data_IF_666170135999
#
_entry.id   IF_666170135999
#
_cell.length_a   1.000
_cell.length_b   1.000
_cell.length_c   1.000
_cell.angle_alpha   90.00
_cell.angle_beta   90.00
_cell.angle_gamma   90.00
#
_symmetry.space_group_name_H-M   'P 1'
#
loop_
_entity.id
_entity.type
_entity.pdbx_description
1 polymer ?
#
# COMPACT_ATOMS: atom_id res chain seq x y z
N UNK A 1 -11.69 -7.90 15.72
CA UNK A 1 -10.65 -7.70 17.37
C UNK A 1 -12.06 -8.46 17.89
N UNK A 2 -11.42 -8.84 19.24
CA UNK A 2 -12.17 -9.32 20.32
C UNK A 2 -12.10 -8.57 21.35
N UNK A 3 -13.19 -7.87 22.08
CA UNK A 3 -13.34 -7.45 23.21
C UNK A 3 -14.01 -8.53 24.68
N UNK A 4 -12.96 -8.32 25.96
CA UNK A 4 -13.15 -8.83 26.70
C UNK A 4 -14.10 -8.30 28.12
N UNK A 5 -15.41 -8.21 28.24
CA UNK A 5 -16.33 -7.58 29.00
C UNK A 5 -15.77 -8.55 30.11
N UNK A 6 -15.69 -7.77 31.39
CA UNK A 6 -15.33 -8.56 32.88
C UNK A 6 -16.43 -7.93 33.92
N UNK A 7 -17.27 -8.80 34.51
CA UNK A 7 -18.27 -8.29 35.28
C UNK A 7 -18.18 -8.59 36.28
N UNK A 8 -18.23 -8.06 37.91
CA UNK A 8 -18.40 -8.18 38.90
C UNK A 8 -19.96 -7.47 39.45
N UNK A 9 -20.62 -9.02 40.36
CA UNK A 9 -21.90 -8.86 40.55
C UNK A 9 -21.34 -9.34 42.40
N UNK A 10 -20.73 -8.03 43.30
CA UNK A 10 -20.78 -7.86 44.38
C UNK A 10 -21.76 -8.64 45.58
N UNK A 11 -21.17 -9.59 46.26
CA UNK A 11 -22.17 -10.54 47.37
C UNK A 11 -23.13 -11.53 46.50
N UNK A 12 -23.03 -12.02 45.19
CA UNK A 12 -23.71 -12.77 44.79
C UNK A 12 -22.51 -13.76 44.05
N UNK A 13 -22.53 -15.23 44.61
CA UNK A 13 -21.71 -16.22 44.73
C UNK A 13 -21.74 -16.77 43.11
N UNK A 14 -23.49 -16.97 42.67
CA UNK A 14 -23.92 -17.73 41.34
C UNK A 14 -25.40 -16.67 41.02
N UNK A 15 -25.02 -17.04 39.17
CA UNK A 15 -26.03 -16.26 38.99
C UNK A 15 -26.33 -16.41 37.33
N UNK A 16 -26.91 -15.46 37.22
CA UNK A 16 -26.88 -15.24 35.14
C UNK A 16 -27.27 -13.85 35.12
N UNK A 17 -26.69 -12.69 34.58
CA UNK A 17 -26.31 -11.53 34.31
C UNK A 17 -26.49 -11.53 32.50
N UNK A 18 -27.59 -10.92 32.08
CA UNK A 18 -27.96 -10.93 31.04
C UNK A 18 -27.08 -9.32 30.64
N UNK A 19 -26.54 -9.59 29.37
CA UNK A 19 -25.11 -8.69 28.79
C UNK A 19 -25.62 -7.85 27.27
N UNK A 20 -25.92 -6.92 27.26
CA UNK A 20 -25.64 -6.51 25.71
C UNK A 20 -25.54 -5.48 24.91
N UNK A 21 -24.75 -6.20 24.29
CA UNK A 21 -23.65 -5.09 23.17
C UNK A 21 -24.27 -5.24 22.22
N UNK A 22 -24.17 -3.65 21.88
CA UNK A 22 -24.82 -3.44 20.25
C UNK A 22 -26.26 -3.85 19.86
N UNK A 23 -26.96 -4.05 21.19
CA UNK A 23 -28.43 -4.48 20.45
C UNK A 23 -28.36 -6.48 20.84
N UNK A 24 -27.23 -6.99 20.63
CA UNK A 24 -27.28 -7.94 20.74
C UNK A 24 -27.14 -8.88 22.31
N UNK A 25 -27.73 -9.44 22.64
CA UNK A 25 -28.35 -10.05 24.27
C UNK A 25 -27.25 -11.35 24.46
N UNK A 26 -26.59 -11.71 25.11
CA UNK A 26 -25.45 -12.59 25.97
C UNK A 26 -25.90 -13.10 27.63
N UNK A 27 -25.94 -14.20 28.16
CA UNK A 27 -26.34 -14.44 29.35
C UNK A 27 -24.56 -14.54 29.73
N UNK A 28 -24.36 -14.07 30.65
CA UNK A 28 -22.88 -14.17 31.19
C UNK A 28 -23.51 -15.28 32.49
N UNK A 29 -22.57 -16.32 33.01
CA UNK A 29 -23.22 -17.14 34.43
C UNK A 29 -21.60 -16.28 35.10
N UNK A 30 -22.44 -16.01 36.57
CA UNK A 30 -21.50 -15.63 37.33
C UNK A 30 -20.95 -16.61 38.13
N UNK A 31 -19.54 -16.62 38.63
CA UNK A 31 -18.97 -18.03 39.53
C UNK A 31 -17.89 -16.65 40.51
N UNK A 32 -18.55 -17.25 42.03
CA UNK A 32 -17.11 -16.33 42.52
C UNK A 32 -17.73 -14.84 42.56
N UNK A 33 -18.49 -14.34 42.12
CA UNK A 33 -18.82 -13.15 41.65
C UNK A 33 -18.62 -12.46 40.69
N UNK A 34 -18.37 -13.57 40.17
CA UNK A 34 -17.34 -12.28 38.28
C UNK A 34 -17.66 -13.41 37.23
N UNK A 35 -17.80 -12.81 36.39
CA UNK A 35 -17.93 -13.16 35.13
C UNK A 35 -17.62 -12.54 33.66
N UNK A 36 -17.20 -13.42 32.96
CA UNK A 36 -16.65 -13.02 31.80
C UNK A 36 -17.37 -13.14 30.66
N UNK A 37 -17.05 -12.48 29.56
CA UNK A 37 -18.02 -12.69 28.20
C UNK A 37 -16.89 -11.76 26.74
N UNK A 38 -16.48 -12.77 26.16
CA UNK A 38 -15.97 -12.46 25.11
C UNK A 38 -16.96 -12.29 23.72
N UNK A 39 -16.48 -11.10 23.04
CA UNK A 39 -17.49 -10.74 22.05
C UNK A 39 -16.59 -10.41 20.84
N UNK A 40 -16.16 -11.35 19.93
CA UNK A 40 -15.38 -11.35 18.58
C UNK A 40 -15.98 -10.61 17.07
N UNK A 41 -14.99 -10.31 16.67
CA UNK A 41 -15.36 -10.01 15.28
C UNK A 41 -15.70 -8.17 15.22
N UNK A 42 -15.17 -7.72 16.36
CA UNK A 42 -15.98 -6.36 16.27
C UNK A 42 -15.45 -4.95 15.10
N UNK A 43 -16.12 -4.46 14.51
CA UNK A 43 -15.85 -3.54 13.61
C UNK A 43 -15.37 -2.45 14.59
N UNK A 44 -14.50 -1.34 13.46
CA UNK A 44 -14.24 0.06 14.04
C UNK A 44 -15.76 0.91 14.29
N UNK A 45 -15.21 1.25 15.79
CA UNK A 45 -17.03 2.14 16.44
C UNK A 45 -17.01 1.96 17.95
N UNK A 46 -17.75 2.71 18.19
CA UNK A 46 -18.27 2.50 20.17
C UNK A 46 -19.20 2.03 20.05
N UNK A 47 -19.42 0.97 21.42
CA UNK A 47 -19.84 0.04 21.88
C UNK A 47 -20.64 0.04 22.93
N UNK A 48 -21.70 0.58 22.85
CA UNK A 48 -22.63 0.55 24.66
C UNK A 48 -22.88 -1.22 25.25
N UNK A 49 -22.28 -1.12 26.54
CA UNK A 49 -22.45 -2.76 27.17
C UNK A 49 -23.62 -1.98 28.18
N UNK A 50 -24.93 -2.97 28.28
CA UNK A 50 -25.69 -2.58 29.44
C UNK A 50 -25.38 -4.24 30.01
N UNK A 51 -25.47 -4.17 31.62
CA UNK A 51 -25.45 -5.36 32.08
C UNK A 51 -26.61 -5.31 33.18
N UNK A 52 -27.57 -6.43 33.22
CA UNK A 52 -29.02 -6.61 33.72
C UNK A 52 -28.97 -7.74 34.78
N UNK A 53 -28.76 -7.72 36.22
CA UNK A 53 -29.43 -8.66 36.88
C UNK A 53 -30.54 -9.15 37.59
N UNK A 54 -31.62 -10.08 37.29
CA UNK A 54 -32.57 -9.84 37.33
C UNK A 54 -33.00 -10.24 38.61
N UNK A 55 -32.20 -9.99 40.03
CA UNK A 55 -32.43 -10.51 41.31
C UNK A 55 -32.84 -11.36 41.08
N UNK A 56 -32.64 -11.94 42.58
CA UNK A 56 -33.07 -13.32 43.11
C UNK A 56 -33.61 -13.40 44.32
N UNK A 57 -34.15 -14.53 45.17
CA UNK A 57 -34.77 -14.45 46.20
C UNK A 57 -33.94 -13.80 47.66
N UNK A 58 -32.71 -13.42 47.24
CA UNK A 58 -31.82 -12.87 48.25
C UNK A 58 -31.23 -11.44 47.51
N UNK A 59 -31.23 -10.91 46.57
CA UNK A 59 -31.33 -9.96 45.87
C UNK A 59 -32.09 -9.54 45.09
N UNK A 60 -32.06 -7.82 45.56
CA UNK A 60 -32.59 -7.18 44.05
C UNK A 60 -31.64 -7.20 43.02
N UNK A 61 -33.00 -6.52 42.19
CA UNK A 61 -32.40 -6.49 40.63
C UNK A 61 -31.42 -5.49 40.24
N UNK A 62 -30.58 -5.70 39.45
CA UNK A 62 -29.53 -4.52 39.09
C UNK A 62 -29.03 -3.91 37.86
N UNK A 63 -28.84 -2.80 37.44
CA UNK A 63 -28.65 -3.07 36.06
C UNK A 63 -26.86 -1.39 36.19
N UNK A 64 -26.14 -2.00 34.82
CA UNK A 64 -25.52 -0.58 35.24
C UNK A 64 -24.71 -0.89 33.30
N UNK A 65 -23.92 0.08 32.88
CA UNK A 65 -23.52 0.16 32.00
C UNK A 65 -22.12 0.77 31.34
N UNK A 66 -21.82 1.05 30.30
CA UNK A 66 -20.63 1.20 30.24
C UNK A 66 -20.07 1.48 28.25
N UNK A 67 -19.34 2.22 27.95
CA UNK A 67 -19.14 1.73 26.60
C UNK A 67 -17.71 1.54 26.68
N UNK A 68 -17.04 1.13 25.27
CA UNK A 68 -15.68 1.06 24.51
C UNK A 68 -15.67 1.27 23.63
N UNK A 69 -14.67 1.43 23.00
CA UNK A 69 -14.20 2.26 21.11
C UNK A 69 -13.33 0.90 20.75
N UNK A 70 -13.41 0.38 19.70
CA UNK A 70 -12.88 -0.50 19.00
C UNK A 70 -12.17 0.32 17.85
N UNK A 71 -10.81 0.97 17.81
CA UNK A 71 -10.22 1.73 16.49
C UNK A 71 -9.66 0.92 15.79
N UNK A 72 -9.42 1.72 14.27
CA UNK A 72 -8.78 0.69 13.14
C UNK A 72 -7.39 0.70 13.76
N UNK A 73 -6.86 -0.02 13.04
CA UNK A 73 -5.11 -0.51 13.16
C UNK A 73 -4.58 0.84 12.44
N UNK A 74 -3.34 1.36 12.69
CA UNK A 74 -2.35 2.30 11.81
C UNK A 74 -2.03 1.28 10.89
N UNK A 75 -1.86 1.70 9.60
CA UNK A 75 -0.75 1.06 8.00
C UNK A 75 0.44 1.90 8.20
N UNK A 76 1.23 1.27 7.72
CA UNK A 76 1.95 1.82 6.93
C UNK A 76 2.49 1.06 5.67
N UNK A 77 2.66 2.03 4.20
CA UNK A 77 3.25 1.73 3.04
C UNK A 77 4.24 2.15 3.21
N UNK A 78 5.48 1.56 2.63
CA UNK A 78 6.37 2.12 1.74
C UNK A 78 6.61 1.47 0.37
N UNK A 79 7.40 2.59 -0.53
CA UNK A 79 7.41 1.93 -1.63
C UNK A 79 9.10 2.27 -1.94
N UNK A 80 9.82 0.99 -3.19
CA UNK A 80 11.39 1.47 -3.42
C UNK A 80 11.11 0.98 -4.64
N UNK A 81 11.83 1.57 -5.50
CA UNK A 81 12.37 1.49 -7.47
C UNK A 81 13.99 2.07 -7.41
N UNK A 82 14.29 2.02 -8.48
CA UNK A 82 15.34 2.16 -8.68
C UNK A 82 15.64 2.45 -10.19
N UNK A 83 17.09 3.38 -10.23
CA UNK A 83 17.18 4.46 -11.68
C UNK A 83 17.32 2.80 -12.71
N UNK A 84 16.83 3.19 -13.64
CA UNK A 84 17.19 2.60 -14.85
C UNK A 84 17.41 3.54 -15.86
N UNK A 85 17.80 2.19 -17.30
CA UNK A 85 18.03 2.83 -18.72
C UNK A 85 16.73 2.60 -19.52
N UNK A 86 16.77 3.79 -20.39
CA UNK A 86 15.65 4.12 -21.30
C UNK A 86 14.80 2.66 -21.43
N UNK A 87 15.68 1.55 -22.17
CA UNK A 87 14.98 0.19 -22.66
C UNK A 87 14.91 -0.71 -21.09
N UNK A 88 15.13 -0.26 -20.04
CA UNK A 88 14.40 -1.46 -19.10
C UNK A 88 13.49 -1.16 -18.48
N UNK A 89 12.90 -1.89 -17.90
CA UNK A 89 11.74 -1.95 -17.15
C UNK A 89 12.08 -1.58 -15.30
N UNK A 90 10.92 -0.43 -14.77
CA UNK A 90 11.10 -0.46 -13.58
C UNK A 90 10.32 -1.14 -12.84
N UNK A 91 10.97 -1.44 -12.04
CA UNK A 91 10.47 -2.89 -10.97
C UNK A 91 9.96 -1.53 -9.18
N UNK A 92 8.65 -1.54 -9.15
CA UNK A 92 8.39 -0.45 -7.87
C UNK A 92 7.86 -1.60 -7.24
N UNK A 93 8.50 -2.09 -5.90
CA UNK A 93 8.19 -2.79 -4.62
C UNK A 93 7.36 -1.62 -4.08
N UNK A 94 5.79 -2.74 -2.94
CA UNK A 94 5.74 -2.05 -2.22
C UNK A 94 5.67 -3.05 -1.35
N UNK A 95 5.27 -2.57 0.23
CA UNK A 95 5.09 -2.93 1.18
C UNK A 95 4.20 -2.40 2.15
N UNK A 96 3.25 -3.20 2.57
CA UNK A 96 2.10 -2.83 3.62
C UNK A 96 1.97 -3.62 4.85
N UNK A 97 3.43 -4.28 5.41
CA UNK A 97 2.97 -4.90 6.48
C UNK A 97 2.28 -4.92 7.42
N UNK A 98 1.58 -5.95 7.85
CA UNK A 98 0.40 -6.77 8.66
C UNK A 98 -0.55 -7.30 7.95
N UNK A 99 -0.58 -6.12 6.67
CA UNK A 99 -1.79 -6.60 5.85
C UNK A 99 -1.90 -8.52 5.03
N UNK A 100 -2.45 -8.84 5.30
CA UNK A 100 -3.04 -10.39 4.29
C UNK A 100 -3.53 -10.17 3.01
N UNK A 101 -3.86 -9.52 2.67
CA UNK A 101 -4.57 -9.28 1.37
C UNK A 101 -5.50 -7.48 0.96
N UNK A 102 -4.55 -6.64 -0.35
CA UNK A 102 -5.24 -5.54 -0.16
C UNK A 102 -4.80 -5.21 -1.56
N UNK A 103 -5.60 -3.99 -1.54
CA UNK A 103 -4.75 -3.38 -3.26
C UNK A 103 -4.16 -1.50 -2.67
N UNK A 104 -3.21 -1.74 -3.38
CA UNK A 104 -2.63 -0.25 -3.40
C UNK A 104 -2.29 0.52 -4.90
N UNK A 105 -3.31 1.96 -5.03
CA UNK A 105 -3.12 2.46 -6.01
C UNK A 105 -1.43 3.06 -5.73
N UNK A 106 -1.02 2.71 -6.99
CA UNK A 106 0.18 3.56 -7.63
C UNK A 106 0.33 4.01 -8.45
N UNK A 107 0.60 5.52 -8.37
CA UNK A 107 0.49 6.66 -9.53
C UNK A 107 2.35 6.35 -9.64
N UNK A 108 2.62 6.53 -11.29
CA UNK A 108 3.84 6.63 -11.74
C UNK A 108 3.58 8.12 -12.91
N UNK A 109 4.50 9.00 -12.67
CA UNK A 109 3.98 10.02 -13.76
C UNK A 109 2.55 10.49 -13.62
N UNK A 110 2.13 10.47 -14.27
CA UNK A 110 0.42 10.61 -14.64
C UNK A 110 -0.58 9.22 -14.88
N UNK A 111 -0.06 8.32 -14.78
CA UNK A 111 -0.65 6.83 -15.05
C UNK A 111 -0.98 6.27 -13.63
N UNK A 112 -2.06 6.10 -13.51
CA UNK A 112 -2.46 5.29 -12.16
C UNK A 112 -2.24 3.93 -12.46
N UNK A 113 -1.84 2.56 -11.35
CA UNK A 113 -1.85 1.52 -11.23
C UNK A 113 -2.48 0.66 -10.03
N UNK A 114 -3.57 -0.30 -10.12
CA UNK A 114 -4.08 -1.39 -9.12
C UNK A 114 -2.89 -2.11 -8.87
N UNK A 115 -2.46 -2.17 -7.88
CA UNK A 115 -1.73 -3.41 -7.29
C UNK A 115 -2.16 -4.20 -6.66
N UNK A 116 -1.78 -5.77 -6.08
CA UNK A 116 -2.49 -6.28 -5.47
C UNK A 116 -0.91 -6.84 -4.25
N UNK A 117 -1.50 -6.69 -3.00
CA UNK A 117 -0.91 -7.07 -2.14
C UNK A 117 -1.12 -8.22 -1.66
N UNK A 118 -0.12 -9.15 -1.36
CA UNK A 118 -0.48 -10.66 -0.72
C UNK A 118 0.66 -10.48 0.54
N UNK A 119 0.48 -10.91 1.48
CA UNK A 119 1.19 -11.05 2.76
C UNK A 119 1.72 -10.03 2.66
N UNK A 120 1.17 -8.54 2.72
CA UNK A 120 1.82 -6.86 2.76
C UNK A 120 2.90 -6.68 2.00
N UNK A 121 3.07 -7.64 0.68
CA UNK A 121 3.94 -7.36 -0.58
C UNK A 121 2.98 -7.41 -1.77
N UNK A 122 3.25 -6.14 -2.48
CA UNK A 122 3.04 -6.05 -4.14
C UNK A 122 4.33 -5.73 -4.70
N UNK A 123 4.56 -5.91 -6.24
CA UNK A 123 5.26 -4.97 -6.66
C UNK A 123 4.70 -4.90 -8.56
N UNK A 124 5.02 -4.13 -8.71
CA UNK A 124 4.58 -3.24 -10.28
C UNK A 124 5.81 -3.39 -11.46
N UNK A 125 5.30 -3.58 -12.37
CA UNK A 125 6.51 -3.87 -13.32
C UNK A 125 5.95 -2.66 -14.61
N UNK A 126 6.43 -1.76 -14.62
CA UNK A 126 5.94 -0.15 -15.98
C UNK A 126 7.48 -0.47 -16.71
N UNK A 127 6.60 -0.91 -17.83
CA UNK A 127 7.80 -0.55 -19.62
C UNK A 127 7.43 0.54 -20.01
N UNK A 128 8.98 0.58 -21.08
CA UNK A 128 8.80 1.60 -22.34
C UNK A 128 8.63 3.16 -22.00
N UNK A 129 9.32 3.41 -20.60
CA UNK A 129 9.66 4.52 -20.09
C UNK A 129 10.32 5.42 -20.71
N UNK A 130 10.40 6.61 -21.17
CA UNK A 130 11.01 7.89 -22.22
C UNK A 130 11.87 8.01 -20.96
N UNK A 131 13.05 8.60 -21.23
CA UNK A 131 14.17 8.79 -20.26
C UNK A 131 13.49 10.23 -19.66
N UNK A 132 13.98 10.51 -18.23
CA UNK A 132 13.24 11.71 -17.54
C UNK A 132 13.58 11.02 -15.96
N UNK A 133 12.65 11.84 -15.43
CA UNK A 133 12.57 11.42 -13.81
C UNK A 133 11.03 11.15 -13.60
N UNK A 134 10.73 10.46 -12.82
CA UNK A 134 9.46 10.26 -12.37
C UNK A 134 9.17 10.24 -11.08
N UNK A 135 7.89 10.41 -10.40
CA UNK A 135 7.74 10.34 -8.71
C UNK A 135 6.58 8.99 -9.06
N UNK A 136 6.76 8.49 -8.41
CA UNK A 136 6.05 7.41 -7.62
C UNK A 136 5.47 7.66 -6.37
N UNK A 137 3.61 7.63 -6.14
CA UNK A 137 3.07 7.54 -5.04
C UNK A 137 2.71 6.41 -4.69
N UNK A 138 2.48 5.63 -3.75
CA UNK A 138 1.77 4.14 -3.00
C UNK A 138 0.84 4.84 -2.41
N UNK A 139 -0.51 4.53 -2.55
CA UNK A 139 -1.58 4.86 -1.68
C UNK A 139 -2.31 3.68 -1.31
N UNK A 140 -2.50 3.19 0.14
CA UNK A 140 -3.04 2.24 0.91
C UNK A 140 -4.35 2.60 1.09
N UNK A 141 -5.55 2.52 0.77
CA UNK A 141 -6.54 3.06 1.28
C UNK A 141 -7.55 2.24 2.69
N UNK A 142 -7.99 3.49 3.48
CA UNK A 142 -8.42 2.95 4.54
C UNK A 142 -9.21 1.70 4.43
N UNK A 143 -9.44 0.92 5.18
CA UNK A 143 -10.71 0.02 5.15
C UNK A 143 -11.18 -0.13 6.58
N UNK A 144 -12.33 -1.39 6.87
CA UNK A 144 -12.61 -1.55 8.31
C UNK A 144 -12.04 -1.11 9.41
N UNK A 145 -10.73 -2.71 9.06
CA UNK A 145 -9.79 -2.67 10.05
C UNK A 145 -8.26 -1.83 10.14
N UNK A 146 -8.54 -1.00 8.92
CA UNK A 146 -7.11 -0.23 8.86
C UNK A 146 -7.22 1.36 8.00
N UNK A 147 -6.49 2.36 8.93
CA UNK A 147 -6.31 3.49 8.68
C UNK A 147 -5.62 3.02 7.27
N UNK A 148 -5.86 4.41 6.58
CA UNK A 148 -5.37 4.82 5.53
C UNK A 148 -3.84 4.88 5.56
N UNK A 149 -2.74 4.93 4.48
CA UNK A 149 -1.06 5.61 4.56
C UNK A 149 -0.64 5.36 3.08
N UNK A 150 0.22 6.41 3.15
CA UNK A 150 1.48 6.64 1.53
C UNK A 150 2.03 6.54 1.64
N UNK A 151 3.12 6.33 0.85
CA UNK A 151 4.63 6.64 0.65
C UNK A 151 5.09 7.11 -0.83
N UNK A 152 5.90 7.90 -0.87
CA UNK A 152 6.78 8.28 -2.09
C UNK A 152 7.98 7.63 -2.63
N UNK A 153 8.42 7.97 -3.72
CA UNK A 153 9.53 7.40 -4.22
C UNK A 153 9.96 7.87 -5.48
N UNK A 154 11.36 8.38 -5.71
CA UNK A 154 11.27 9.22 -7.01
C UNK A 154 12.46 8.38 -7.87
N UNK A 155 12.55 8.11 -9.23
CA UNK A 155 13.66 7.43 -10.15
C UNK A 155 14.13 8.19 -11.34
N UNK A 156 14.85 7.93 -11.70
CA UNK A 156 15.65 8.26 -13.07
C UNK A 156 15.96 7.45 -13.79
N UNK A 157 15.17 7.87 -15.35
CA UNK A 157 15.22 6.84 -16.66
C UNK A 157 16.20 7.50 -17.52
N UNK A 158 17.66 6.98 -17.04
CA UNK A 158 18.69 7.42 -18.16
C UNK A 158 18.76 7.42 -19.75
N UNK A 159 19.08 8.01 -20.72
CA UNK A 159 19.65 8.09 -21.82
C UNK A 159 20.96 6.69 -22.27
N UNK A 160 20.78 5.98 -23.25
CA UNK A 160 21.67 5.67 -23.75
C UNK A 160 22.79 6.20 -23.94
N UNK A 161 23.80 6.00 -23.72
CA UNK A 161 24.64 6.28 -24.37
C UNK A 161 24.99 6.05 -26.09
N UNK A 162 25.12 7.11 -26.70
CA UNK A 162 25.58 6.45 -28.01
C UNK A 162 26.81 6.86 -28.51
N UNK A 163 27.59 5.83 -29.67
CA UNK A 163 28.25 6.55 -30.04
C UNK A 163 28.34 6.69 -32.16
N UNK A 164 29.16 7.52 -32.70
CA UNK A 164 29.23 7.72 -34.04
C UNK A 164 30.62 7.73 -34.48
N UNK A 165 30.33 6.63 -35.38
CA UNK A 165 32.14 6.27 -36.49
C UNK A 165 31.71 7.04 -37.52
N UNK A 166 33.20 7.58 -38.08
CA UNK A 166 33.21 8.16 -39.70
C UNK A 166 34.23 7.93 -40.15
N UNK A 167 33.79 7.17 -41.55
CA UNK A 167 34.76 6.93 -42.06
C UNK A 167 34.86 7.61 -43.79
N UNK A 168 36.04 8.13 -44.13
CA UNK A 168 35.82 8.69 -45.47
C UNK A 168 37.86 8.47 -46.05
N UNK A 169 37.47 7.86 -47.04
CA UNK A 169 39.01 7.39 -47.79
C UNK A 169 39.47 8.68 -48.57
N UNK A 170 40.65 8.55 -48.81
CA UNK A 170 41.68 9.34 -49.71
C UNK A 170 40.96 9.70 -51.02
N UNK A 171 40.95 10.52 -51.81
CA UNK A 171 40.06 11.05 -53.09
C UNK A 171 41.30 12.03 -54.04
N UNK A 172 41.57 11.67 -55.52
CA UNK A 172 41.81 12.34 -56.14
C UNK A 172 40.45 13.64 -56.46
N UNK A 173 41.03 14.66 -57.67
CA UNK A 173 40.12 15.96 -58.05
C UNK A 173 39.35 15.70 -58.61
N UNK A 174 39.27 14.38 -59.03
CA UNK A 174 37.99 13.55 -60.32
C UNK A 174 37.07 12.58 -59.53
N UNK A 175 37.29 12.53 -58.34
CA UNK A 175 36.80 11.65 -57.60
C UNK A 175 35.58 12.08 -56.48
N UNK A 176 34.11 11.69 -56.33
CA UNK A 176 34.02 11.95 -55.42
C UNK A 176 33.93 11.58 -53.64
N UNK A 177 34.00 12.40 -52.71
CA UNK A 177 34.43 11.67 -51.51
C UNK A 177 32.48 11.11 -51.16
N UNK A 178 33.04 9.71 -50.37
CA UNK A 178 32.06 8.88 -49.78
C UNK A 178 32.30 9.05 -48.12
N UNK A 179 31.46 8.85 -47.55
CA UNK A 179 31.60 9.34 -45.91
C UNK A 179 30.40 8.42 -45.29
N UNK A 180 30.89 7.62 -44.83
CA UNK A 180 30.22 6.44 -43.96
C UNK A 180 29.90 6.90 -43.04
N UNK A 181 29.03 6.71 -41.94
CA UNK A 181 28.23 7.32 -40.79
C UNK A 181 27.79 6.39 -40.20
N UNK A 182 28.12 5.83 -38.93
CA UNK A 182 27.43 4.91 -38.56
C UNK A 182 26.79 5.04 -37.21
N UNK A 183 26.17 4.91 -36.44
CA UNK A 183 25.24 5.55 -35.14
C UNK A 183 24.55 4.00 -34.86
N UNK A 184 26.02 2.57 -34.07
CA UNK A 184 25.23 2.18 -33.71
C UNK A 184 24.20 1.88 -32.62
N UNK A 185 22.93 1.07 -32.40
CA UNK A 185 22.00 1.27 -31.69
C UNK A 185 20.80 2.06 -31.99
N UNK A 186 21.12 2.98 -33.11
CA UNK A 186 19.84 4.08 -33.12
C UNK A 186 19.21 3.75 -34.51
N UNK A 187 17.82 3.39 -34.14
CA UNK A 187 17.23 3.14 -35.34
C UNK A 187 16.52 4.25 -36.06
N UNK A 188 16.32 4.83 -35.80
CA UNK A 188 16.08 6.60 -36.29
C UNK A 188 16.46 7.82 -35.80
N UNK A 189 16.91 8.97 -36.02
CA UNK A 189 17.60 10.07 -36.34
C UNK A 189 17.91 11.05 -37.43
N UNK A 190 18.57 11.93 -36.98
CA UNK A 190 19.46 12.68 -38.40
C UNK A 190 20.79 13.04 -37.70
N UNK A 191 21.73 12.75 -38.26
CA UNK A 191 23.51 13.18 -38.17
C UNK A 191 23.69 14.26 -39.15
N UNK A 192 24.52 15.04 -38.56
CA UNK A 192 24.97 16.31 -39.40
C UNK A 192 26.41 16.42 -39.59
N UNK A 193 26.54 15.74 -41.57
CA UNK A 193 28.45 15.71 -41.22
C UNK A 193 28.52 17.45 -41.77
N UNK A 194 29.54 17.92 -41.69
CA UNK A 194 30.38 19.31 -41.85
C UNK A 194 31.69 18.68 -42.66
N UNK A 195 31.47 19.75 -43.77
CA UNK A 195 33.13 19.33 -44.47
C UNK A 195 33.16 20.67 -45.22
N UNK A 196 34.09 20.94 -44.36
CA UNK A 196 34.76 22.54 -44.46
C UNK A 196 33.88 23.42 -43.57
N UNK A 197 33.36 24.65 -44.34
CA UNK A 197 32.22 25.43 -44.05
C UNK A 197 30.51 24.52 -44.00
N UNK A 198 30.34 23.33 -44.80
CA UNK A 198 29.28 23.49 -45.65
C UNK A 198 28.93 21.84 -44.63
N UNK A 199 27.22 21.96 -44.32
CA UNK A 199 26.63 21.28 -43.58
C UNK A 199 25.63 20.68 -44.09
N UNK A 200 25.89 19.13 -44.31
CA UNK A 200 24.48 18.26 -44.67
C UNK A 200 23.85 17.37 -43.78
#
# INVERSE_FOLDING_TARGET
QDATIRLTLPNVNSGVVSVIVNGKTYNVNIVNTKGTLTVSNLANGTYTVIAKFEGNDMYAASEANTTFSVSKIASTTTVSVSDINATQDAVINIAVPGIASGVVSVTVGDAIYSVAVVDGKGSLTVSGLAAGSYDVVAKFAETDMYLASEANATFKVSKLASTITVAVGDIDATHDAIVNVEVPNVDLGSVTVTIGKTSY
#
